data_IF_163334818915
#
_entry.id   IF_163334818915
#
_cell.length_a   1.000
_cell.length_b   1.000
_cell.length_c   1.000
_cell.angle_alpha   90.00
_cell.angle_beta   90.00
_cell.angle_gamma   90.00
#
_symmetry.space_group_name_H-M   'P 1'
#
loop_
_entity.id
_entity.type
_entity.pdbx_description
1 polymer ?
#
# COMPACT_ATOMS: atom_id res chain seq x y z
N UNK A 1 -28.83 7.35 25.01
CA UNK A 1 -29.13 8.60 23.91
C UNK A 1 -28.47 8.16 22.90
N UNK A 2 -27.49 7.64 22.79
CA UNK A 2 -26.17 7.17 22.09
C UNK A 2 -26.37 6.10 22.09
N UNK A 3 -26.73 4.89 22.68
CA UNK A 3 -26.50 3.69 21.98
C UNK A 3 -27.86 3.53 20.30
N UNK A 4 -29.01 4.29 21.16
CA UNK A 4 -30.50 3.74 20.71
C UNK A 4 -29.55 4.78 19.00
N UNK A 5 -29.29 5.86 19.21
CA UNK A 5 -29.20 6.64 17.98
C UNK A 5 -28.16 5.53 17.02
N UNK A 6 -27.01 4.78 17.72
CA UNK A 6 -26.19 3.90 16.89
C UNK A 6 -27.22 2.43 16.25
N UNK A 7 -28.07 2.43 17.08
CA UNK A 7 -29.12 0.78 16.57
C UNK A 7 -29.77 1.50 15.17
N UNK A 8 -30.34 2.89 15.29
CA UNK A 8 -31.23 3.12 14.17
C UNK A 8 -30.24 3.57 13.33
N UNK A 9 -29.32 3.81 13.20
CA UNK A 9 -28.38 4.19 12.31
C UNK A 9 -27.44 2.95 11.53
N UNK A 10 -27.56 2.14 12.20
CA UNK A 10 -26.48 0.75 11.84
C UNK A 10 -28.08 -0.15 10.86
N UNK A 11 -27.72 -1.27 10.66
CA UNK A 11 -28.39 -1.95 10.16
C UNK A 11 -28.65 -3.65 11.43
N UNK A 12 -29.61 -4.26 10.80
CA UNK A 12 -30.17 -4.72 12.03
C UNK A 12 -29.12 -5.68 12.24
N UNK A 13 -28.33 -6.32 11.30
CA UNK A 13 -26.95 -7.61 11.13
C UNK A 13 -26.25 -7.24 11.76
N UNK A 14 -25.82 -5.46 12.26
CA UNK A 14 -25.13 -5.45 13.48
C UNK A 14 -25.11 -5.22 14.94
N UNK A 15 -24.92 -6.55 15.39
CA UNK A 15 -24.69 -6.25 16.64
C UNK A 15 -23.85 -5.73 18.00
N UNK A 16 -25.04 -4.68 18.70
CA UNK A 16 -24.44 -3.58 19.44
C UNK A 16 -24.54 -4.63 20.66
N UNK A 17 -23.46 -3.91 21.72
CA UNK A 17 -23.68 -4.53 23.01
C UNK A 17 -22.87 -3.32 24.01
N UNK A 18 -23.61 -2.68 25.10
CA UNK A 18 -22.98 -2.14 25.70
C UNK A 18 -22.17 -3.04 26.81
N UNK A 19 -20.59 -2.33 27.28
CA UNK A 19 -19.75 -2.62 28.26
C UNK A 19 -19.74 -2.03 29.52
N UNK A 20 -19.96 -2.76 30.49
CA UNK A 20 -19.90 -1.62 31.76
C UNK A 20 -18.43 -1.79 32.21
N UNK A 21 -17.18 -1.14 31.61
CA UNK A 21 -15.30 -1.35 31.93
C UNK A 21 -14.74 -0.39 32.31
N UNK A 22 -13.59 0.20 33.24
CA UNK A 22 -13.30 1.49 33.46
C UNK A 22 -12.60 1.35 32.75
N UNK A 23 -11.89 0.81 32.03
CA UNK A 23 -11.23 1.44 30.35
C UNK A 23 -11.88 1.61 29.26
N UNK A 24 -12.07 3.34 29.43
CA UNK A 24 -13.28 3.78 28.42
C UNK A 24 -12.84 4.38 27.00
N UNK A 25 -11.94 4.17 26.95
CA UNK A 25 -11.27 3.53 25.27
C UNK A 25 -11.30 2.25 24.58
N UNK A 26 -12.17 1.44 24.68
CA UNK A 26 -12.31 0.26 23.88
C UNK A 26 -11.22 0.26 22.90
N UNK A 27 -11.63 1.16 21.84
CA UNK A 27 -10.26 1.11 20.68
C UNK A 27 -8.86 0.82 20.87
N UNK A 28 -8.66 1.35 21.90
CA UNK A 28 -7.34 1.73 22.55
C UNK A 28 -6.76 0.16 23.36
N UNK A 29 -8.04 -0.21 23.57
CA UNK A 29 -7.79 -1.54 24.44
C UNK A 29 -7.77 -2.79 23.61
N UNK A 30 -8.57 -3.08 22.68
CA UNK A 30 -8.99 -3.73 21.85
C UNK A 30 -8.74 -4.20 20.19
N UNK A 31 -8.33 -5.29 19.85
CA UNK A 31 -7.65 -5.50 18.32
C UNK A 31 -8.19 -6.72 18.22
N UNK A 32 -8.92 -6.94 17.10
CA UNK A 32 -9.94 -8.02 16.47
C UNK A 32 -9.65 -8.55 15.08
N UNK A 33 -9.71 -9.71 14.92
CA UNK A 33 -10.01 -9.95 13.74
C UNK A 33 -11.57 -11.04 13.54
N UNK A 34 -11.82 -11.50 12.46
CA UNK A 34 -12.82 -12.66 12.18
C UNK A 34 -12.65 -13.86 13.28
N UNK A 35 -11.37 -14.52 13.65
CA UNK A 35 -11.83 -15.39 14.75
C UNK A 35 -10.90 -15.19 16.14
N UNK A 36 -9.84 -13.97 16.47
CA UNK A 36 -9.31 -13.64 17.76
C UNK A 36 -9.62 -12.34 17.86
N UNK A 37 -9.79 -11.78 19.25
CA UNK A 37 -9.51 -10.21 19.45
C UNK A 37 -8.23 -10.22 21.03
N UNK A 38 -7.68 -9.90 20.40
CA UNK A 38 -6.50 -9.41 21.56
C UNK A 38 -7.02 -8.38 22.37
N UNK A 39 -6.85 -8.30 23.82
CA UNK A 39 -7.67 -7.69 24.87
C UNK A 39 -6.27 -7.19 26.03
N UNK A 40 -6.33 -5.99 26.51
CA UNK A 40 -5.67 -5.47 27.50
C UNK A 40 -5.67 -6.21 28.71
N UNK A 41 -4.71 -6.85 29.53
CA UNK A 41 -4.49 -7.51 30.75
C UNK A 41 -5.45 -7.54 31.56
N UNK A 42 -5.68 -6.14 32.01
CA UNK A 42 -6.32 -5.53 33.31
C UNK A 42 -7.90 -5.42 32.94
N UNK A 43 -8.50 -6.18 31.45
CA UNK A 43 -10.10 -6.25 31.09
C UNK A 43 -10.50 -7.22 32.14
N UNK A 44 -11.81 -6.98 32.53
CA UNK A 44 -12.50 -7.74 33.65
C UNK A 44 -13.20 -9.05 32.78
N UNK A 45 -13.34 -10.41 33.28
CA UNK A 45 -13.48 -11.26 32.65
C UNK A 45 -14.87 -11.28 32.25
N UNK A 46 -15.90 -10.78 32.70
CA UNK A 46 -17.48 -10.01 32.43
C UNK A 46 -17.42 -9.42 31.18
N UNK A 47 -16.71 -8.59 30.80
CA UNK A 47 -16.20 -8.03 29.83
C UNK A 47 -15.33 -9.31 28.73
N UNK A 48 -14.41 -9.14 28.69
CA UNK A 48 -14.10 -10.67 28.15
C UNK A 48 -15.06 -11.52 27.55
N UNK A 49 -16.06 -11.97 28.37
CA UNK A 49 -17.35 -12.78 28.12
C UNK A 49 -17.89 -11.98 26.99
N UNK A 50 -18.27 -10.99 27.50
CA UNK A 50 -19.19 -9.64 26.21
C UNK A 50 -18.53 -10.16 24.89
N UNK A 51 -17.08 -9.61 25.10
CA UNK A 51 -16.64 -9.21 23.83
C UNK A 51 -16.76 -10.87 22.92
N UNK A 52 -16.10 -12.00 23.59
CA UNK A 52 -15.87 -13.19 22.91
C UNK A 52 -17.40 -13.54 22.28
N UNK A 53 -18.74 -13.35 23.00
CA UNK A 53 -20.04 -13.81 22.73
C UNK A 53 -20.40 -12.82 21.57
N UNK A 54 -20.25 -11.22 21.41
CA UNK A 54 -20.89 -10.52 20.61
C UNK A 54 -19.91 -10.93 19.15
N UNK A 55 -18.95 -10.66 19.57
CA UNK A 55 -18.02 -10.87 18.15
C UNK A 55 -17.36 -11.99 17.66
N UNK A 56 -17.74 -13.33 18.28
CA UNK A 56 -17.62 -15.13 18.46
C UNK A 56 -16.43 -14.93 17.94
N UNK A 57 -15.31 -14.50 19.00
CA UNK A 57 -13.63 -14.96 18.83
C UNK A 57 -13.65 -15.39 19.91
N UNK A 58 -12.20 -15.92 20.09
CA UNK A 58 -11.40 -16.22 21.15
C UNK A 58 -10.96 -15.19 21.50
N UNK A 59 -10.87 -14.89 22.98
CA UNK A 59 -10.14 -14.03 23.54
C UNK A 59 -8.69 -14.09 24.43
N UNK A 60 -7.92 -13.22 23.99
CA UNK A 60 -6.05 -13.41 24.59
C UNK A 60 -6.13 -12.05 25.00
N UNK A 61 -5.32 -12.00 26.61
CA UNK A 61 -5.30 -10.80 27.16
C UNK A 61 -3.86 -10.88 26.84
N UNK A 62 -3.33 -10.02 26.45
CA UNK A 62 -1.79 -9.90 25.75
C UNK A 62 -1.25 -8.31 25.67
N UNK A 63 -0.07 -8.51 25.27
CA UNK A 63 0.83 -7.18 25.20
C UNK A 63 1.28 -7.11 23.94
N UNK A 64 1.46 -5.67 23.37
CA UNK A 64 2.05 -5.31 22.10
C UNK A 64 3.61 -4.40 22.28
N UNK A 65 4.60 -4.88 22.22
CA UNK A 65 5.80 -4.44 22.82
C UNK A 65 6.10 -3.80 24.14
N UNK A 66 5.43 -4.87 24.95
CA UNK A 66 5.04 -4.36 26.66
C UNK A 66 4.43 -3.64 27.07
N UNK A 67 3.57 -3.13 25.85
CA UNK A 67 2.62 -2.05 25.93
C UNK A 67 1.20 -2.69 26.13
N UNK A 68 0.18 -2.54 26.99
CA UNK A 68 -0.95 -2.69 27.02
C UNK A 68 -2.40 -2.56 26.46
N UNK A 69 -2.29 -1.05 25.96
CA UNK A 69 -3.20 -0.66 24.90
C UNK A 69 -2.59 -1.40 23.61
N UNK A 70 -3.53 -2.69 23.09
CA UNK A 70 -3.56 -3.70 21.96
C UNK A 70 -4.21 -3.01 20.93
N UNK A 71 -5.10 -2.27 21.02
CA UNK A 71 -5.73 -1.58 19.88
C UNK A 71 -4.90 -0.60 19.39
N UNK A 72 -4.26 0.20 20.58
CA UNK A 72 -3.41 1.52 19.48
C UNK A 72 -2.28 0.80 19.04
N UNK A 73 -1.86 0.03 19.22
CA UNK A 73 -0.57 -0.52 18.64
C UNK A 73 -0.17 -1.39 18.13
N UNK A 74 -1.69 -2.24 17.76
CA UNK A 74 -1.53 -3.34 16.34
C UNK A 74 -3.00 -2.64 15.52
N UNK A 75 -2.72 -3.10 14.57
CA UNK A 75 -4.10 -3.59 13.85
C UNK A 75 -4.19 -4.67 12.78
N UNK A 76 -5.29 -5.13 13.23
CA UNK A 76 -5.00 -6.57 12.52
C UNK A 76 -5.92 -6.97 11.49
N UNK A 77 -6.07 -7.90 10.23
CA UNK A 77 -6.62 -8.74 10.01
C UNK A 77 -6.79 -10.20 9.91
N UNK A 78 -7.29 -11.09 9.13
CA UNK A 78 -7.55 -11.97 8.59
C UNK A 78 -6.38 -12.72 7.81
N UNK A 79 -6.03 -11.08 7.15
CA UNK A 79 -4.81 -11.82 6.02
C UNK A 79 -3.16 -11.43 6.38
N UNK A 80 -3.37 -10.60 7.54
CA UNK A 80 -2.07 -10.46 8.88
C UNK A 80 -2.35 -9.24 9.51
N UNK A 81 -1.12 -8.84 10.11
CA UNK A 81 -1.33 -7.39 11.00
C UNK A 81 0.12 -6.67 11.05
N UNK A 82 -0.04 -5.54 11.38
CA UNK A 82 0.81 -4.59 11.57
C UNK A 82 0.76 -4.78 12.98
N UNK A 83 2.27 -4.64 13.72
CA UNK A 83 2.23 -4.09 15.06
C UNK A 83 3.26 -3.22 15.70
N UNK A 84 3.55 -2.56 16.43
CA UNK A 84 4.44 -2.23 17.13
C UNK A 84 6.43 -1.85 16.67
N UNK A 85 6.61 -1.31 16.05
CA UNK A 85 7.99 -1.15 15.57
C UNK A 85 9.29 -2.09 16.41
N UNK A 86 8.79 -1.71 18.02
CA UNK A 86 9.72 -2.55 18.97
C UNK A 86 9.41 -3.73 19.07
N UNK A 87 8.47 -4.11 18.79
CA UNK A 87 7.66 -5.77 18.66
C UNK A 87 8.85 -6.68 17.99
N UNK A 88 9.93 -7.53 19.21
CA UNK A 88 10.55 -8.40 18.72
C UNK A 88 9.97 -9.49 18.14
N UNK A 89 10.95 -9.77 17.36
CA UNK A 89 10.54 -11.18 16.13
C UNK A 89 10.08 -12.21 16.67
N UNK A 90 11.05 -12.82 18.04
CA UNK A 90 10.35 -13.79 18.78
C UNK A 90 8.77 -13.59 19.32
N UNK A 91 8.24 -12.66 20.05
CA UNK A 91 7.01 -12.14 19.49
C UNK A 91 5.99 -11.86 18.97
N UNK A 92 6.80 -11.21 17.37
CA UNK A 92 5.88 -11.65 16.52
C UNK A 92 5.34 -13.01 15.98
N UNK A 93 6.26 -14.09 16.16
CA UNK A 93 6.47 -15.19 15.62
C UNK A 93 5.41 -16.21 16.85
N UNK A 94 5.76 -15.98 17.79
CA UNK A 94 4.52 -16.14 19.23
C UNK A 94 3.03 -15.56 18.67
N UNK A 95 2.87 -14.16 18.45
CA UNK A 95 1.64 -13.80 18.19
C UNK A 95 1.07 -14.17 17.11
N UNK A 96 2.00 -13.80 16.13
CA UNK A 96 1.37 -14.48 14.70
C UNK A 96 0.87 -16.12 14.60
N UNK A 97 1.32 -16.78 15.23
CA UNK A 97 1.02 -18.31 15.61
C UNK A 97 -0.42 -18.45 16.92
N UNK A 98 -0.53 -17.54 17.67
CA UNK A 98 -1.86 -17.13 18.39
C UNK A 98 -3.15 -16.93 17.36
N UNK A 99 -2.70 -15.87 16.42
CA UNK A 99 -3.76 -15.21 15.47
C UNK A 99 -3.76 -16.00 14.30
N UNK A 100 -2.85 -16.77 14.03
CA UNK A 100 -3.15 -17.99 12.97
C UNK A 100 -2.99 -17.05 11.17
N UNK A 101 -2.15 -15.59 11.60
CA UNK A 101 -2.15 -14.88 10.25
C UNK A 101 -0.47 -14.05 10.51
N UNK A 102 0.18 -13.72 9.68
CA UNK A 102 1.68 -13.22 9.57
C UNK A 102 0.96 -11.70 10.30
N UNK A 103 2.94 -11.79 11.63
CA UNK A 103 2.29 -10.05 11.68
C UNK A 103 3.97 -9.89 11.21
N UNK A 104 4.06 -7.86 10.81
CA UNK A 104 4.66 -7.26 10.69
C UNK A 104 4.94 -5.96 11.60
N UNK A 105 5.94 -5.91 12.39
CA UNK A 105 6.71 -4.60 13.19
C UNK A 105 6.60 -3.56 11.97
N UNK A 106 6.06 -2.30 12.19
CA UNK A 106 6.68 -1.13 11.60
C UNK A 106 5.50 0.48 12.21
N UNK A 107 5.51 1.37 11.12
CA UNK A 107 4.78 2.72 11.67
C UNK A 107 3.80 2.92 10.67
N UNK A 108 3.63 4.07 11.24
CA UNK A 108 2.24 4.39 10.23
C UNK A 108 2.68 6.15 10.64
N UNK A 109 2.01 7.11 9.99
CA UNK A 109 1.88 8.12 9.84
C UNK A 109 3.29 9.21 9.94
N UNK A 110 4.26 9.54 9.44
CA UNK A 110 5.68 9.57 9.79
C UNK A 110 6.46 8.49 10.73
N UNK A 111 6.48 7.89 11.21
CA UNK A 111 7.16 6.87 12.10
C UNK A 111 6.31 7.03 13.25
N UNK A 112 4.99 6.76 13.40
CA UNK A 112 4.10 6.73 14.69
C UNK A 112 4.43 5.40 15.32
N UNK A 113 4.62 5.01 16.22
CA UNK A 113 4.34 3.90 16.37
C UNK A 113 3.21 3.67 17.31
N UNK A 114 2.12 4.34 17.09
CA UNK A 114 0.56 4.23 17.72
C UNK A 114 -0.45 3.78 16.46
N UNK A 115 0.02 2.93 16.14
CA UNK A 115 -0.25 1.94 14.88
C UNK A 115 -1.70 2.35 14.78
N UNK A 116 -2.63 1.57 15.57
CA UNK A 116 -4.09 1.73 15.54
C UNK A 116 -4.84 2.96 15.28
N UNK A 117 -3.90 4.10 15.85
CA UNK A 117 -4.60 5.75 15.78
C UNK A 117 -4.25 6.02 14.30
N UNK A 118 -3.68 5.35 13.26
CA UNK A 118 -3.28 5.91 12.04
C UNK A 118 -3.55 4.50 11.06
N UNK A 119 -3.98 3.22 11.33
CA UNK A 119 -4.56 2.75 10.45
C UNK A 119 -5.55 1.62 10.72
N UNK A 120 -6.65 1.57 10.11
CA UNK A 120 -7.63 1.00 9.92
C UNK A 120 -7.52 0.35 8.77
N UNK A 121 -8.01 -1.49 8.88
CA UNK A 121 -7.86 -2.47 7.97
C UNK A 121 -8.94 -3.46 7.87
N UNK A 122 -9.51 -4.34 6.83
CA UNK A 122 -10.01 -5.68 6.77
C UNK A 122 -9.54 -6.26 5.67
N UNK A 123 -9.66 -7.03 5.44
CA UNK A 123 -9.35 -8.31 4.35
C UNK A 123 -9.18 -7.69 2.97
N UNK A 124 -9.90 -6.73 2.78
CA UNK A 124 -10.31 -6.48 1.77
C UNK A 124 -9.21 -5.08 0.91
N UNK A 125 -9.18 -3.90 2.20
CA UNK A 125 -8.69 -2.81 2.39
C UNK A 125 -7.92 -2.07 3.56
N UNK A 126 -6.72 -1.35 3.43
CA UNK A 126 -6.69 -0.49 4.67
C UNK A 126 -6.24 0.58 4.02
N UNK A 127 -6.78 2.13 4.78
CA UNK A 127 -6.94 3.35 4.80
C UNK A 127 -5.60 3.45 6.20
N UNK A 128 -4.65 4.06 5.87
CA UNK A 128 -4.34 4.84 6.37
C UNK A 128 -3.63 5.94 6.73
N UNK A 129 -3.31 7.05 7.58
CA UNK A 129 -3.65 8.60 7.68
C UNK A 129 -2.61 8.86 6.86
N UNK A 130 -2.81 10.43 6.18
CA UNK A 130 -2.54 11.02 4.93
C UNK A 130 -0.98 11.15 5.26
N UNK A 131 -1.00 11.86 6.39
CA UNK A 131 1.09 11.25 6.88
C UNK A 131 2.01 9.85 6.85
N UNK A 132 0.83 9.21 6.29
CA UNK A 132 1.61 7.58 6.38
C UNK A 132 2.69 7.47 4.75
N UNK A 133 3.61 7.33 4.64
CA UNK A 133 4.54 7.42 4.29
C UNK A 133 4.54 6.19 2.69
N UNK A 134 5.23 6.59 1.73
CA UNK A 134 4.95 5.35 0.86
C UNK A 134 5.72 4.51 1.26
N UNK A 135 6.56 4.34 2.33
CA UNK A 135 7.19 3.44 2.89
C UNK A 135 6.68 2.24 3.63
N UNK A 136 5.82 3.28 4.47
CA UNK A 136 4.67 2.91 5.70
C UNK A 136 3.57 2.22 5.22
N UNK A 137 3.21 2.65 3.81
CA UNK A 137 2.02 2.18 3.09
C UNK A 137 2.96 0.82 2.29
N UNK A 138 3.95 1.08 2.29
CA UNK A 138 4.06 -0.53 1.41
C UNK A 138 4.86 -1.51 2.54
N UNK A 139 4.90 -1.26 3.52
CA UNK A 139 4.73 -2.13 5.07
C UNK A 139 3.00 -3.02 4.86
N UNK A 140 2.19 -2.29 4.92
CA UNK A 140 0.67 -2.47 5.02
C UNK A 140 0.41 -3.08 3.76
N UNK A 141 1.05 -2.53 2.11
CA UNK A 141 0.64 -3.58 1.02
C UNK A 141 1.49 -4.70 0.93
N UNK A 142 2.59 -4.70 1.98
CA UNK A 142 3.55 -5.75 1.32
C UNK A 142 2.93 -7.50 1.89
N UNK A 143 1.30 -7.00 2.11
CA UNK A 143 0.44 -8.26 2.64
C UNK A 143 0.50 -8.37 0.58
N UNK A 144 0.85 -7.85 -0.08
CA UNK A 144 1.13 -8.21 -1.63
C UNK A 144 1.61 -9.43 -2.09
N UNK A 145 0.23 -9.86 -2.95
CA UNK A 145 0.84 -11.52 -3.12
C UNK A 145 1.71 -12.11 -4.25
N UNK A 146 2.62 -12.58 -3.69
CA UNK A 146 3.00 -13.39 -4.64
C UNK A 146 2.81 -14.78 -4.90
N UNK A 147 2.07 -15.56 -6.09
CA UNK A 147 1.65 -17.17 -5.79
C UNK A 147 3.33 -17.73 -6.97
N UNK A 148 4.07 -18.98 -5.87
CA UNK A 148 5.20 -19.27 -7.36
C UNK A 148 5.92 -18.22 -7.22
N UNK A 149 6.49 -17.28 -6.87
CA UNK A 149 7.19 -15.75 -7.85
C UNK A 149 6.63 -14.95 -8.77
N UNK A 150 5.13 -14.71 -8.89
CA UNK A 150 4.89 -14.32 -9.46
C UNK A 150 3.81 -13.48 -8.87
N UNK A 151 4.41 -11.79 -9.09
CA UNK A 151 3.65 -10.69 -8.05
C UNK A 151 2.59 -10.38 -8.74
N UNK A 152 1.51 -10.20 -7.65
CA UNK A 152 0.37 -8.79 -8.18
C UNK A 152 0.36 -7.54 -7.09
N UNK A 153 0.67 -6.61 -7.22
CA UNK A 153 0.38 -5.60 -6.60
C UNK A 153 -0.33 -4.59 -6.76
N UNK A 154 -1.17 -4.13 -5.71
CA UNK A 154 -2.02 -2.64 -6.23
C UNK A 154 -1.96 -1.67 -5.29
N UNK A 155 -1.88 -0.33 -5.45
CA UNK A 155 -2.25 0.57 -4.46
C UNK A 155 -3.19 1.61 -4.76
N UNK A 156 -3.97 2.17 -4.18
CA UNK A 156 -4.78 3.06 -4.54
C UNK A 156 -4.84 4.13 -3.84
N UNK A 157 -5.21 5.16 -3.86
CA UNK A 157 -4.92 6.85 -3.59
C UNK A 157 -6.60 6.99 -3.01
N UNK A 158 -7.23 6.99 -1.63
CA UNK A 158 -8.63 7.56 -1.55
C UNK A 158 -8.63 9.30 -0.96
N UNK A 159 -9.43 10.00 -1.46
CA UNK A 159 -9.75 11.27 0.07
C UNK A 159 -10.47 11.19 1.13
N UNK A 160 -10.57 10.78 2.13
CA UNK A 160 -11.90 10.84 3.52
C UNK A 160 -12.70 11.87 2.89
N UNK A 161 -14.27 11.58 2.49
CA UNK A 161 -14.89 12.73 2.08
C UNK A 161 -15.72 12.79 3.43
N UNK A 162 -15.96 13.68 4.23
CA UNK A 162 -16.85 13.78 5.28
C UNK A 162 -18.19 14.15 5.03
N UNK A 163 -18.44 14.97 4.02
CA UNK A 163 -19.75 14.66 3.34
C UNK A 163 -20.18 13.95 2.35
N UNK A 164 -20.45 12.84 1.97
CA UNK A 164 -20.96 12.15 0.76
C UNK A 164 -21.96 13.24 0.12
N UNK A 165 -22.26 14.07 0.00
CA UNK A 165 -23.04 14.70 -0.38
C UNK A 165 -22.40 15.67 -1.41
N UNK A 166 -21.51 16.13 -1.28
CA UNK A 166 -20.30 16.88 -2.11
C UNK A 166 -19.08 16.51 -2.41
N UNK A 167 -18.84 16.04 -3.44
CA UNK A 167 -17.37 16.01 -3.83
C UNK A 167 -16.16 16.71 -3.41
N UNK A 168 -15.37 16.55 -3.05
CA UNK A 168 -13.97 16.83 -2.96
C UNK A 168 -13.22 17.66 -3.96
N UNK A 169 -13.14 19.19 -3.67
CA UNK A 169 -12.55 20.02 -5.20
C UNK A 169 -10.91 20.21 -4.48
N UNK A 170 -10.66 21.02 -5.60
CA UNK A 170 -9.41 21.60 -5.57
C UNK A 170 -8.16 21.00 -5.45
N UNK A 171 -7.23 21.13 -5.12
CA UNK A 171 -5.52 20.43 -5.65
C UNK A 171 -5.62 18.71 -5.28
N UNK A 172 -6.13 18.57 -4.30
CA UNK A 172 -6.48 17.31 -4.22
C UNK A 172 -7.20 16.80 -5.31
N UNK A 173 -8.52 17.20 -5.29
CA UNK A 173 -9.16 16.34 -6.24
C UNK A 173 -8.78 16.71 -7.97
N UNK A 174 -7.83 17.57 -8.20
CA UNK A 174 -6.87 17.93 -9.29
C UNK A 174 -5.94 16.33 -9.39
N UNK A 175 -4.96 15.75 -8.46
CA UNK A 175 -3.49 15.10 -8.05
C UNK A 175 -4.39 13.79 -8.23
N UNK A 176 -6.06 13.45 -6.87
CA UNK A 176 -6.22 12.18 -7.79
C UNK A 176 -7.01 11.76 -9.17
N UNK A 177 -7.33 13.17 -9.51
CA UNK A 177 -7.93 12.83 -11.29
C UNK A 177 -6.81 12.52 -12.33
N UNK A 178 -5.53 13.33 -12.17
CA UNK A 178 -4.42 12.86 -12.60
C UNK A 178 -3.46 11.52 -12.76
N UNK A 179 -3.52 11.31 -11.32
CA UNK A 179 -3.05 9.84 -11.17
C UNK A 179 -4.05 8.97 -11.97
N UNK A 180 -5.21 8.62 -11.28
CA UNK A 180 -5.95 7.54 -12.05
C UNK A 180 -5.94 8.40 -13.61
N UNK A 181 -6.19 8.76 -13.98
CA UNK A 181 -6.57 9.32 -15.39
C UNK A 181 -5.33 8.18 -16.42
N UNK A 182 -3.77 9.12 -15.65
CA UNK A 182 -2.73 8.85 -16.32
C UNK A 182 -2.23 7.35 -15.89
N UNK A 183 -3.07 6.76 -14.93
CA UNK A 183 -3.16 4.82 -15.02
C UNK A 183 -3.63 4.65 -15.70
N UNK A 184 -4.64 5.16 -16.26
CA UNK A 184 -5.95 4.20 -17.21
C UNK A 184 -5.54 4.87 -18.48
N UNK A 185 -5.08 5.16 -19.08
CA UNK A 185 -4.49 5.90 -20.20
C UNK A 185 -3.18 4.97 -20.67
N UNK A 186 -1.98 4.92 -19.21
CA UNK A 186 -1.19 3.81 -19.43
C UNK A 186 -1.53 2.40 -19.46
N UNK A 187 -2.47 2.21 -19.18
CA UNK A 187 -2.84 0.48 -19.20
C UNK A 187 -3.57 0.35 -20.51
N UNK A 188 -4.11 1.25 -21.54
CA UNK A 188 -4.71 1.47 -22.51
C UNK A 188 -3.42 1.18 -23.28
N UNK A 189 -2.30 1.99 -23.40
CA UNK A 189 -1.15 1.74 -23.97
C UNK A 189 -0.37 0.43 -23.51
N UNK A 190 -0.63 -0.13 -22.85
CA UNK A 190 -0.09 -1.53 -22.39
C UNK A 190 -0.27 -2.29 -23.25
N UNK A 191 0.27 -2.10 -25.00
CA UNK A 191 -0.32 -3.16 -25.56
C UNK A 191 0.98 -3.35 -27.00
N UNK A 192 0.61 -4.78 -26.55
CA UNK A 192 1.78 -5.30 -27.79
C UNK A 192 2.46 -4.39 -29.49
N UNK A 193 3.46 -4.20 -29.20
CA UNK A 193 3.85 -3.13 -30.78
C UNK A 193 3.92 -1.95 -30.35
N UNK A 194 3.31 -1.32 -29.13
CA UNK A 194 3.79 -0.34 -28.14
C UNK A 194 4.84 0.37 -27.69
N UNK A 195 5.62 1.39 -27.43
CA UNK A 195 6.63 1.63 -26.87
C UNK A 195 6.80 1.80 -25.60
N UNK A 196 7.34 2.06 -24.85
CA UNK A 196 7.35 2.92 -23.48
C UNK A 196 7.22 4.09 -23.71
N UNK A 197 7.83 4.86 -23.95
CA UNK A 197 7.83 6.36 -24.79
C UNK A 197 6.84 6.57 -24.81
N UNK A 198 5.46 6.01 -25.63
CA UNK A 198 4.32 6.27 -25.80
C UNK A 198 3.11 6.37 -24.68
N UNK A 199 3.52 5.00 -23.83
CA UNK A 199 3.20 5.45 -22.32
C UNK A 199 3.37 6.66 -21.82
N UNK A 200 4.55 6.86 -21.77
CA UNK A 200 5.13 8.30 -20.59
C UNK A 200 4.61 9.55 -21.35
N UNK A 201 4.44 9.91 -22.33
CA UNK A 201 4.03 11.05 -23.67
C UNK A 201 2.83 11.00 -23.26
N UNK A 202 1.93 10.23 -23.05
CA UNK A 202 0.41 9.90 -22.78
C UNK A 202 0.18 10.94 -21.32
N UNK A 203 1.06 10.14 -20.59
CA UNK A 203 0.74 10.45 -18.86
C UNK A 203 1.22 11.65 -18.81
N UNK A 204 2.55 11.66 -19.17
CA UNK A 204 2.50 13.76 -18.86
C UNK A 204 1.66 14.78 -19.36
N UNK A 205 0.79 13.87 -20.69
CA UNK A 205 0.32 14.94 -21.36
C UNK A 205 -1.38 15.03 -20.10
N UNK A 206 -1.78 14.05 -19.81
CA UNK A 206 -2.65 13.87 -18.50
C UNK A 206 -2.05 14.59 -16.95
N UNK A 207 -1.13 14.69 -16.78
CA UNK A 207 -0.67 15.45 -15.73
C UNK A 207 -0.58 17.11 -16.12
N UNK A 208 0.05 16.92 -17.41
CA UNK A 208 -0.27 18.78 -18.36
C UNK A 208 -2.05 19.16 -17.93
N UNK A 209 -2.90 18.07 -18.21
CA UNK A 209 -4.42 19.00 -18.03
C UNK A 209 -4.83 19.27 -16.71
N UNK A 210 -4.37 18.57 -15.82
CA UNK A 210 -4.58 18.56 -14.21
C UNK A 210 -3.50 19.74 -13.42
N UNK A 211 -2.61 20.23 -14.26
CA UNK A 211 -1.33 21.09 -13.66
C UNK A 211 -0.65 20.33 -12.82
N UNK A 212 -0.27 19.13 -12.69
CA UNK A 212 0.27 18.06 -12.11
C UNK A 212 1.82 17.27 -12.75
N UNK A 213 2.50 16.87 -11.84
CA UNK A 213 4.09 16.24 -12.72
C UNK A 213 3.87 15.32 -11.95
N UNK A 214 3.95 13.37 -13.07
CA UNK A 214 4.47 12.55 -12.53
C UNK A 214 5.43 12.58 -11.30
N UNK A 215 5.60 11.69 -10.46
CA UNK A 215 6.86 12.03 -8.98
C UNK A 215 7.42 11.15 -9.86
N UNK A 216 9.18 11.94 -9.18
CA UNK A 216 10.12 10.74 -9.46
C UNK A 216 9.90 9.41 -9.08
N UNK A 217 10.18 8.08 -9.66
CA UNK A 217 9.90 7.14 -9.23
C UNK A 217 8.33 6.09 -9.71
N UNK A 218 7.77 7.49 -10.40
CA UNK A 218 6.57 6.78 -10.97
C UNK A 218 7.01 5.87 -12.59
N UNK A 219 6.92 4.77 -12.22
CA UNK A 219 7.29 3.92 -13.49
C UNK A 219 6.13 2.70 -14.09
N UNK A 220 6.17 2.32 -15.47
CA UNK A 220 5.54 1.13 -15.79
C UNK A 220 7.17 0.25 -16.08
N UNK A 221 6.92 -0.82 -15.10
CA UNK A 221 7.85 -2.12 -15.22
C UNK A 221 7.68 -3.68 -15.48
N UNK A 222 8.27 -3.72 -16.65
CA UNK A 222 8.02 -5.25 -16.82
C UNK A 222 8.35 -5.97 -15.47
N UNK A 223 7.41 -7.18 -14.98
CA UNK A 223 7.75 -8.38 -14.01
C UNK A 223 7.60 -9.65 -14.09
N UNK A 224 8.49 -10.30 -14.15
CA UNK A 224 8.86 -11.90 -14.27
C UNK A 224 8.76 -12.35 -13.19
N UNK A 225 8.88 -14.15 -13.24
CA UNK A 225 8.98 -14.41 -12.13
C UNK A 225 10.18 -14.34 -10.65
N UNK A 226 9.94 -14.16 -9.87
CA UNK A 226 11.22 -13.74 -8.95
C UNK A 226 11.61 -12.44 -9.62
N UNK A 227 11.58 -11.82 -9.96
CA UNK A 227 12.05 -10.58 -11.09
C UNK A 227 10.83 -9.36 -10.44
N UNK A 228 10.61 -8.72 -9.23
CA UNK A 228 10.34 -7.39 -9.58
C UNK A 228 10.22 -5.90 -10.25
N UNK A 229 11.83 -5.99 -10.78
CA UNK A 229 11.82 -5.12 -11.56
C UNK A 229 12.64 -5.62 -13.01
N UNK A 230 12.05 -5.41 -13.84
CA UNK A 230 12.82 -6.05 -15.15
C UNK A 230 13.46 -4.91 -15.68
N UNK A 231 14.56 -5.41 -16.59
CA UNK A 231 15.04 -4.20 -17.39
C UNK A 231 14.17 -3.33 -18.48
N UNK A 232 13.45 -3.98 -18.80
CA UNK A 232 12.07 -2.99 -19.56
C UNK A 232 11.42 -2.18 -19.01
N UNK A 233 11.84 -1.36 -19.10
CA UNK A 233 10.65 0.20 -17.91
C UNK A 233 10.68 1.47 -18.60
N UNK A 234 9.48 2.14 -18.23
CA UNK A 234 9.33 3.69 -18.29
C UNK A 234 9.55 4.67 -17.10
N UNK A 235 10.07 5.42 -17.32
CA UNK A 235 10.10 6.34 -15.84
C UNK A 235 9.13 7.25 -16.78
N UNK A 236 8.26 7.51 -15.64
CA UNK A 236 7.30 8.56 -16.59
C UNK A 236 7.72 9.88 -15.90
N UNK A 237 8.48 10.19 -15.33
CA UNK A 237 9.39 11.16 -14.70
C UNK A 237 10.90 11.31 -15.18
N UNK A 238 11.15 10.99 -16.25
CA UNK A 238 12.45 10.94 -16.83
C UNK A 238 13.23 12.59 -16.78
N UNK A 239 14.13 12.49 -15.55
CA UNK A 239 14.94 13.91 -14.90
C UNK A 239 15.80 14.45 -16.40
N UNK A 240 16.43 13.31 -16.98
CA UNK A 240 17.57 13.18 -17.84
C UNK A 240 17.16 13.11 -19.03
N UNK A 241 15.61 12.98 -19.28
CA UNK A 241 15.30 12.64 -20.79
C UNK A 241 15.02 10.90 -21.23
N UNK A 242 14.52 10.87 -22.56
CA UNK A 242 14.26 8.94 -22.70
C UNK A 242 15.59 8.76 -22.80
N UNK A 243 15.64 7.23 -22.65
CA UNK A 243 16.51 6.48 -23.31
C UNK A 243 16.63 6.37 -24.37
N UNK A 244 17.63 6.43 -24.81
CA UNK A 244 17.96 6.14 -26.42
C UNK A 244 17.07 4.74 -26.93
N UNK A 245 17.58 3.48 -26.21
CA UNK A 245 16.37 2.14 -26.35
C UNK A 245 15.48 2.27 -25.21
N UNK A 246 14.13 2.70 -26.70
CA UNK A 246 13.14 2.53 -25.67
C UNK A 246 12.26 1.01 -26.23
N UNK A 247 11.92 0.48 -25.23
CA UNK A 247 11.41 -0.79 -25.13
C UNK A 247 10.22 -1.52 -25.88
N UNK A 248 9.97 -2.24 -26.71
CA UNK A 248 8.83 -2.54 -27.15
C UNK A 248 7.51 -3.37 -26.19
N UNK A 249 6.80 -3.58 -25.86
CA UNK A 249 5.94 -4.61 -25.08
C UNK A 249 5.05 -5.28 -26.33
N UNK A 250 5.58 -6.80 -25.54
CA UNK A 250 5.03 -7.70 -26.30
C UNK A 250 3.95 -8.57 -25.78
N UNK A 251 3.70 -9.43 -26.31
CA UNK A 251 2.42 -10.62 -25.85
C UNK A 251 2.97 -11.40 -24.69
N UNK A 252 2.41 -11.63 -23.81
CA UNK A 252 2.57 -12.79 -22.95
C UNK A 252 3.70 -12.13 -22.07
N UNK A 253 3.78 -11.09 -21.59
CA UNK A 253 4.67 -10.08 -21.17
C UNK A 253 3.49 -9.50 -19.60
N UNK A 254 4.20 -9.04 -18.62
CA UNK A 254 3.05 -8.87 -17.13
C UNK A 254 4.14 -7.84 -16.92
N UNK A 255 3.22 -6.57 -16.13
CA UNK A 255 3.64 -5.05 -16.20
C UNK A 255 3.68 -4.50 -14.71
N UNK A 256 3.71 -4.18 -13.96
CA UNK A 256 3.36 -3.33 -12.69
C UNK A 256 3.21 -1.42 -13.41
N UNK A 257 1.94 -1.12 -13.25
CA UNK A 257 2.07 0.32 -13.74
C UNK A 257 1.78 0.59 -11.99
N UNK A 258 2.39 2.08 -12.11
CA UNK A 258 2.47 2.51 -10.90
C UNK A 258 2.86 4.02 -11.13
N UNK A 259 1.60 4.64 -11.26
CA UNK A 259 1.83 6.33 -11.68
C UNK A 259 1.61 6.84 -10.26
N UNK A 260 2.43 7.81 -9.98
CA UNK A 260 2.24 8.66 -8.53
C UNK A 260 2.16 10.03 -9.57
N UNK A 261 1.47 11.10 -8.83
CA UNK A 261 1.42 12.48 -9.37
C UNK A 261 1.45 13.10 -8.55
N UNK A 262 1.97 14.55 -8.15
CA UNK A 262 2.07 15.83 -7.49
C UNK A 262 1.60 16.73 -7.85
N UNK A 263 1.19 17.42 -7.31
CA UNK A 263 0.54 18.61 -7.37
C UNK A 263 1.96 20.12 -7.13
N UNK A 264 2.97 19.45 -7.04
CA UNK A 264 4.49 20.01 -6.39
C UNK A 264 5.44 20.03 -8.26
N UNK A 265 6.42 19.86 -7.53
CA UNK A 265 7.47 19.89 -8.87
C UNK A 265 7.80 18.41 -8.67
N UNK A 266 7.57 17.74 -8.26
CA UNK A 266 7.81 15.87 -8.78
C UNK A 266 9.09 15.29 -8.13
N UNK A 267 9.70 16.18 -7.79
CA UNK A 267 11.15 15.79 -7.60
C UNK A 267 11.23 15.21 -6.15
N UNK A 268 11.70 14.33 -5.39
CA UNK A 268 11.80 13.56 -4.08
C UNK A 268 13.19 13.48 -3.86
N UNK A 269 13.19 14.14 -2.39
CA UNK A 269 14.17 13.68 -1.51
C UNK A 269 14.21 12.64 0.08
N UNK A 270 14.90 12.12 0.14
CA UNK A 270 15.34 11.01 1.22
C UNK A 270 14.42 12.03 2.33
N UNK A 271 13.65 11.61 3.31
CA UNK A 271 13.46 11.82 4.57
C UNK A 271 14.72 11.10 5.88
N UNK A 272 14.05 12.09 6.87
CA UNK A 272 15.29 11.82 7.95
C UNK A 272 14.91 9.86 8.51
N UNK A 273 14.13 9.28 7.96
CA UNK A 273 13.74 8.05 8.39
C UNK A 273 14.54 7.11 7.64
N UNK A 274 15.38 5.93 8.19
CA UNK A 274 16.39 4.99 7.99
C UNK A 274 15.53 3.97 7.24
N UNK A 275 15.51 3.96 6.23
CA UNK A 275 14.90 2.53 5.32
C UNK A 275 14.82 1.24 6.31
N UNK A 276 13.53 0.86 6.33
CA UNK A 276 13.08 -0.44 7.03
C UNK A 276 12.97 -1.48 5.92
N UNK A 277 12.79 -0.75 5.02
CA UNK A 277 12.32 -2.03 3.76
C UNK A 277 13.86 -2.32 2.71
N UNK A 278 14.08 -3.46 2.82
CA UNK A 278 15.06 -3.67 1.51
C UNK A 278 14.65 -5.03 1.01
N UNK A 279 15.02 -4.90 -0.26
CA UNK A 279 14.87 -5.95 -1.35
C UNK A 279 16.04 -6.56 -1.62
N UNK A 280 16.12 -7.97 -1.70
CA UNK A 280 17.68 -8.88 -1.61
C UNK A 280 18.12 -8.64 -3.42
N UNK A 281 19.46 -7.99 -3.71
CA UNK A 281 19.66 -8.36 -5.27
C UNK A 281 20.34 -9.59 -5.04
N UNK A 282 19.84 -10.43 -6.01
CA UNK A 282 20.24 -11.18 -6.31
C UNK A 282 21.10 -11.70 -7.42
N UNK A 283 21.52 -10.31 -8.10
CA UNK A 283 22.32 -10.19 -8.97
C UNK A 283 24.12 -9.47 -8.36
N UNK A 284 24.03 -9.41 -7.28
CA UNK A 284 25.01 -8.76 -6.59
C UNK A 284 25.95 -9.99 -5.65
N UNK A 285 27.11 -10.27 -6.01
CA UNK A 285 27.78 -11.30 -4.92
C UNK A 285 28.91 -10.59 -4.27
N UNK A 286 28.52 -10.17 -2.68
CA UNK A 286 29.90 -10.17 -2.03
C UNK A 286 30.33 -10.68 -1.06
N UNK A 287 31.43 -10.99 -0.74
CA UNK A 287 32.07 -11.42 0.41
C UNK A 287 31.94 -10.59 2.11
N UNK A 288 31.17 -10.75 2.39
CA UNK A 288 30.40 -10.41 3.52
C UNK A 288 31.86 -9.97 4.44
N UNK A 289 32.33 -9.09 5.34
CA UNK A 289 33.45 -9.40 6.29
C UNK A 289 33.03 -9.27 7.40
N UNK A 290 31.64 -8.69 8.39
CA UNK A 290 31.49 -8.94 9.72
C UNK A 290 30.57 -10.45 9.36
N UNK A 291 30.45 -11.03 10.56
CA UNK A 291 29.40 -12.47 11.36
C UNK A 291 28.93 -11.98 10.87
N UNK A 292 28.14 -11.02 11.38
CA UNK A 292 26.64 -10.03 11.45
C UNK A 292 25.96 -10.25 10.53
N UNK A 293 26.75 -9.96 9.56
CA UNK A 293 26.29 -9.35 8.00
C UNK A 293 26.12 -10.85 7.22
N UNK A 294 27.05 -11.55 7.32
CA UNK A 294 26.96 -13.12 6.90
C UNK A 294 25.45 -13.40 7.23
N UNK A 295 25.50 -13.44 9.00
CA UNK A 295 24.19 -14.38 9.25
C UNK A 295 22.96 -13.81 9.11
N UNK A 296 23.08 -12.42 8.64
CA UNK A 296 21.68 -11.83 7.93
C UNK A 296 21.69 -12.01 6.93
N UNK A 297 22.14 -12.16 6.24
CA UNK A 297 22.36 -12.54 5.07
C UNK A 297 22.05 -14.16 4.49
N UNK A 298 22.18 -14.52 5.03
CA UNK A 298 21.80 -16.01 5.16
C UNK A 298 20.75 -16.27 5.98
N UNK A 299 20.28 -15.47 6.15
CA UNK A 299 18.85 -15.63 7.53
C UNK A 299 17.43 -14.75 6.58
N UNK A 300 17.84 -13.93 5.67
CA UNK A 300 17.12 -13.32 5.05
C UNK A 300 15.70 -13.63 5.12
N UNK A 301 15.39 -14.34 4.91
CA UNK A 301 14.68 -15.56 4.27
C UNK A 301 13.20 -15.94 6.00
N UNK A 302 14.28 -15.86 7.21
CA UNK A 302 13.78 -16.18 8.53
C UNK A 302 13.62 -15.81 9.75
N UNK A 303 14.84 -14.90 9.94
CA UNK A 303 15.30 -13.45 10.90
C UNK A 303 15.91 -11.84 10.50
N UNK A 304 14.94 -11.10 11.00
CA UNK A 304 15.21 -9.70 10.70
C UNK A 304 16.52 -9.24 11.95
N UNK A 305 18.02 -9.56 11.69
CA UNK A 305 18.75 -9.22 12.93
C UNK A 305 19.59 -7.85 11.93
N UNK A 306 19.47 -6.28 12.79
CA UNK A 306 19.74 -5.34 12.47
C UNK A 306 21.14 -4.64 12.04
N UNK A 307 22.29 -5.67 12.77
CA UNK A 307 23.78 -5.30 13.02
C UNK A 307 24.13 -5.68 11.60
N UNK A 308 23.58 -6.65 10.43
CA UNK A 308 24.58 -6.75 9.32
C UNK A 308 23.90 -6.04 8.18
N UNK A 309 22.75 -5.45 7.91
CA UNK A 309 21.74 -4.87 7.00
C UNK A 309 22.84 -3.60 6.45
N UNK A 310 23.61 -2.72 7.27
CA UNK A 310 24.57 -1.49 6.86
C UNK A 310 25.50 -2.17 5.60
N UNK A 311 26.21 -2.83 6.05
CA UNK A 311 27.21 -3.68 5.48
C UNK A 311 26.54 -4.48 4.13
N UNK A 312 25.91 -5.26 4.11
CA UNK A 312 24.75 -5.49 3.09
C UNK A 312 24.14 -4.68 2.30
N UNK A 313 23.84 -3.44 2.26
CA UNK A 313 23.16 -2.21 1.55
C UNK A 313 24.87 -1.82 1.15
N UNK A 314 25.62 -1.44 1.68
CA UNK A 314 26.88 -0.61 1.28
C UNK A 314 27.90 -1.42 0.26
N UNK A 315 27.63 -2.43 0.01
CA UNK A 315 27.69 -3.40 -1.06
C UNK A 315 26.87 -4.02 -1.89
N UNK A 316 25.83 -3.47 -1.74
CA UNK A 316 24.47 -3.53 -2.86
C UNK A 316 24.12 -5.15 -3.24
N UNK A 317 24.51 -5.45 -2.26
CA UNK A 317 23.72 -7.29 -1.65
C UNK A 317 22.38 -7.51 -1.21
N UNK A 318 21.70 -5.40 -0.54
CA UNK A 318 20.89 -5.11 0.06
C UNK A 318 20.27 -3.89 -0.67
N UNK A 319 19.10 -3.47 -1.78
CA UNK A 319 18.50 -2.51 -2.34
C UNK A 319 18.09 -1.83 -0.75
N UNK A 320 18.24 -1.26 -0.26
CA UNK A 320 17.40 0.04 0.87
C UNK A 320 16.25 0.70 0.01
N UNK A 321 14.73 0.71 0.39
CA UNK A 321 13.96 1.45 -0.13
C UNK A 321 13.59 2.54 0.68
N UNK A 322 13.92 4.02 0.51
CA UNK A 322 13.91 4.95 1.47
C UNK A 322 12.46 5.71 1.36
N UNK A 323 12.14 6.43 2.60
CA UNK A 323 11.26 7.14 2.12
C UNK A 323 11.28 8.22 2.08
N UNK A 324 10.71 8.61 0.72
CA UNK A 324 10.53 9.45 -0.06
C UNK A 324 9.41 10.73 0.59
N UNK A 325 9.79 11.92 0.31
CA UNK A 325 9.37 12.95 0.55
C UNK A 325 8.90 14.21 -0.96
N UNK A 326 7.99 14.57 -1.35
CA UNK A 326 7.75 15.67 -2.28
C UNK A 326 8.85 16.83 -1.30
N UNK A 327 9.47 17.53 -2.71
CA UNK A 327 10.54 18.13 -2.51
C UNK A 327 9.92 19.40 -1.69
N UNK A 328 8.62 19.64 -1.86
CA UNK A 328 7.95 20.69 -1.34
C UNK A 328 6.64 20.57 -0.45
N UNK A 329 6.94 21.25 0.91
CA UNK A 329 5.99 20.40 1.94
C UNK A 329 4.60 20.46 1.93
N UNK A 330 4.15 21.43 1.36
CA UNK A 330 2.62 21.50 0.90
C UNK A 330 2.38 20.64 -0.59
N UNK A 331 3.04 19.92 -0.95
CA UNK A 331 2.48 19.33 -2.07
C UNK A 331 1.61 17.80 -1.58
N UNK A 332 0.34 18.26 -2.51
CA UNK A 332 -0.25 16.64 -2.32
C UNK A 332 0.12 15.82 -3.29
N UNK A 333 0.40 13.98 -3.32
CA UNK A 333 0.82 13.48 -4.11
C UNK A 333 -0.46 12.49 -3.92
N UNK A 334 -0.63 11.77 -5.34
CA UNK A 334 -1.70 10.77 -5.42
C UNK A 334 -0.89 9.44 -6.12
N UNK A 335 -1.17 7.92 -5.93
CA UNK A 335 -0.84 6.76 -6.51
C UNK A 335 -1.92 5.90 -6.99
N UNK A 336 -1.93 5.57 -7.96
CA UNK A 336 -2.26 4.49 -8.30
C UNK A 336 -1.65 3.42 -8.93
N UNK A 337 -1.65 2.24 -8.29
CA UNK A 337 -0.77 0.80 -8.91
C UNK A 337 -1.51 -0.29 -8.72
N UNK A 338 -1.29 -1.10 -9.94
CA UNK A 338 -1.75 -2.32 -10.17
C UNK A 338 -1.26 -3.22 -11.41
N UNK A 339 -1.03 -4.11 -11.31
CA UNK A 339 -0.50 -5.42 -12.09
C UNK A 339 -1.76 -5.82 -13.31
N UNK A 340 -0.95 -5.57 -14.53
CA UNK A 340 -1.76 -5.70 -15.95
C UNK A 340 -0.80 -6.67 -16.63
N UNK A 341 -1.70 -7.67 -17.16
CA UNK A 341 -0.98 -8.55 -18.56
C UNK A 341 -1.56 -8.27 -19.90
N UNK A 342 -0.12 -8.43 -20.03
CA UNK A 342 -0.18 -8.17 -21.92
C UNK A 342 -0.74 -9.89 -22.65
N UNK A 343 -1.94 -10.28 -23.14
CA UNK A 343 -2.42 -11.30 -23.36
C UNK A 343 -1.67 -11.64 -24.58
N UNK A 344 -1.97 -12.97 -24.86
CA UNK A 344 -1.51 -13.59 -26.72
C UNK A 344 -2.64 -12.62 -27.41
N UNK A 345 -3.51 -11.73 -27.11
CA UNK A 345 -4.28 -10.76 -28.43
C UNK A 345 -3.76 -9.88 -28.45
N UNK A 346 -2.31 -9.49 -28.19
CA UNK A 346 -1.72 -8.43 -27.94
C UNK A 346 -2.33 -7.01 -26.71
N UNK A 347 -3.81 -7.02 -26.19
CA UNK A 347 -4.74 -6.51 -25.27
C UNK A 347 -3.92 -6.40 -23.61
N UNK A 348 -3.62 -5.89 -22.90
CA UNK A 348 -3.85 -5.65 -21.65
C UNK A 348 -4.74 -6.09 -20.53
N UNK A 349 -4.71 -6.83 -20.07
CA UNK A 349 -5.65 -6.79 -18.87
C UNK A 349 -5.50 -6.62 -17.37
N UNK A 350 -6.40 -5.97 -16.58
CA UNK A 350 -5.96 -5.80 -15.44
C UNK A 350 -6.32 -6.70 -14.52
N UNK A 351 -5.17 -7.64 -13.58
CA UNK A 351 -5.47 -8.47 -12.57
C UNK A 351 -5.86 -8.10 -10.93
N UNK A 352 -5.58 -7.23 -10.79
CA UNK A 352 -5.44 -6.41 -9.36
C UNK A 352 -6.76 -6.14 -9.68
N UNK A 353 -7.96 -5.60 -8.19
CA UNK A 353 -8.67 -5.21 -8.30
C UNK A 353 -8.89 -3.43 -8.40
N UNK A 354 -9.84 -3.13 -9.23
CA UNK A 354 -10.01 -1.65 -9.47
C UNK A 354 -10.97 -1.10 -8.56
N UNK A 355 -10.95 -0.32 -7.49
CA UNK A 355 -11.16 0.16 -6.64
C UNK A 355 -12.08 1.45 -7.26
N UNK A 356 -13.43 1.94 -6.75
CA UNK A 356 -14.15 3.39 -7.53
C UNK A 356 -13.58 4.45 -7.24
N UNK A 357 -13.09 5.47 -8.47
CA UNK A 357 -12.43 6.70 -7.78
C UNK A 357 -12.71 7.22 -6.76
N UNK A 358 -12.50 8.12 -6.14
CA UNK A 358 -12.85 8.99 -4.86
C UNK A 358 -13.98 10.20 -5.42
N UNK A 359 -15.08 10.66 -4.54
CA UNK A 359 -16.00 11.18 -5.13
C UNK A 359 -15.47 12.93 -5.03
N UNK A 360 -14.78 13.01 -6.06
CA UNK A 360 -13.79 13.91 -6.62
C UNK A 360 -14.64 14.61 -7.48
N UNK A 361 -13.93 16.30 -7.72
CA UNK A 361 -14.77 17.00 -8.82
C UNK A 361 -13.50 18.39 -8.99
N UNK A 362 -12.77 17.91 -9.96
CA UNK A 362 -11.54 18.79 -10.46
C UNK A 362 -12.15 19.89 -11.62
N UNK A 363 -11.91 21.42 -10.94
CA UNK A 363 -12.13 22.16 -11.91
C UNK A 363 -11.63 22.23 -13.46
N UNK A 364 -10.25 21.46 -13.43
CA UNK A 364 -9.59 20.84 -15.01
C UNK A 364 -10.11 20.03 -15.24
N UNK A 365 -9.95 19.48 -16.67
CA UNK A 365 -10.57 18.22 -17.06
C UNK A 365 -9.67 18.41 -18.55
N UNK A 366 -9.50 16.92 -18.77
CA UNK A 366 -9.22 16.42 -20.30
C UNK A 366 -10.12 16.81 -21.41
N UNK A 367 -9.86 17.83 -22.48
CA UNK A 367 -10.24 17.70 -23.42
C UNK A 367 -11.03 16.97 -23.85
N UNK A 368 -12.36 17.03 -24.66
CA UNK A 368 -13.21 15.76 -24.74
C UNK A 368 -12.58 15.54 -26.08
N UNK A 369 -12.23 16.27 -27.25
CA UNK A 369 -11.30 16.58 -28.28
C UNK A 369 -10.42 15.58 -28.93
N UNK A 370 -9.61 15.77 -27.78
CA UNK A 370 -8.07 15.44 -27.24
C UNK A 370 -7.99 13.65 -27.57
N UNK A 371 -6.30 13.13 -28.13
CA UNK A 371 -6.34 12.31 -28.22
C UNK A 371 -6.35 11.73 -27.36
N UNK A 372 -6.27 11.65 -26.34
CA UNK A 372 -6.56 11.51 -24.66
C UNK A 372 -7.93 10.82 -24.25
N UNK A 373 -8.68 11.55 -24.48
CA UNK A 373 -10.35 11.73 -24.17
C UNK A 373 -10.44 10.38 -24.73
N UNK A 374 -10.36 10.02 -26.60
CA UNK A 374 -10.83 9.06 -27.57
C UNK A 374 -9.65 7.69 -26.84
N UNK A 375 -8.54 8.01 -26.82
CA UNK A 375 -8.28 7.14 -25.89
C UNK A 375 -8.97 6.12 -24.55
N UNK A 376 -9.31 6.95 -23.59
CA UNK A 376 -9.93 7.10 -22.45
C UNK A 376 -11.17 6.29 -22.63
N UNK A 377 -12.04 6.54 -23.45
CA UNK A 377 -13.01 6.11 -24.07
C UNK A 377 -13.04 4.61 -24.64
N UNK A 378 -11.62 4.23 -25.02
CA UNK A 378 -11.72 2.59 -25.39
C UNK A 378 -12.01 1.76 -23.88
N UNK A 379 -12.56 0.27 -24.41
CA UNK A 379 -12.73 -0.53 -22.98
C UNK A 379 -10.95 -1.10 -22.72
N UNK A 380 -11.59 -1.06 -21.65
CA UNK A 380 -10.13 -2.35 -21.21
C UNK A 380 -10.87 -3.37 -20.30
N UNK A 381 -10.05 -4.87 -20.70
CA UNK A 381 -10.75 -6.14 -19.78
C UNK A 381 -10.20 -6.21 -18.35
N UNK A 382 -10.96 -5.93 -17.36
CA UNK A 382 -10.52 -6.47 -15.88
C UNK A 382 -11.17 -8.23 -15.96
N UNK A 383 -10.23 -8.71 -14.87
CA UNK A 383 -10.80 -9.41 -14.41
C UNK A 383 -11.83 -9.51 -13.39
N UNK A 384 -12.83 -10.28 -13.77
CA UNK A 384 -14.12 -9.39 -12.41
C UNK A 384 -13.50 -10.67 -11.55
N UNK A 385 -13.92 -10.68 -10.29
CA UNK A 385 -13.85 -11.55 -8.84
C UNK A 385 -15.28 -12.33 -9.09
N UNK A 386 -14.94 -13.57 -9.66
CA UNK A 386 -15.45 -14.61 -9.05
C UNK A 386 -16.04 -14.72 -7.81
N UNK A 387 -17.51 -14.28 -6.91
CA UNK A 387 -18.06 -14.83 -5.96
C UNK A 387 -17.41 -16.34 -5.78
N UNK A 388 -16.63 -16.58 -4.99
CA UNK A 388 -15.80 -17.82 -3.94
C UNK A 388 -16.61 -18.05 -3.31
#
# INVERSE_FOLDING_TARGET
QELQHLRNSLPDSVQIQRIEERLSALGNVIACNDYVALVHPDVDKETQEIIRDVLEVEVFTQTIAGNVLVGSYCAISNQGGLVHPRTTIQDQDELSSLLQVPLVAGTINRGSDVVGAGLVVNDWCAFAGLDSTATELSVVEKLGIHIDGYIASAAHTTILNPNPQQPIEGRSADVVAAAHFGAEVALRLLKAGNKGSDIVKAVNQVANYFKCIPVEGSIVQQVRRYVLQGENFASLNPNDGFPDDDFMINTNEAYTINVLMSTGIGLVKESEFKPTIYQRNVNEVYNLKLKAARTVFKKITDTYNRLGIPECATHGLLRPYYVLLEHTGQAVVAQFKFTALVTSSGNATRITSSPQLPYVSSELSIPTDSDIAKLLACEVKSVKAKNI
#
